data_IF_246654105064
#
_entry.id   IF_246654105064
#
_cell.length_a   1.000
_cell.length_b   1.000
_cell.length_c   1.000
_cell.angle_alpha   90.00
_cell.angle_beta   90.00
_cell.angle_gamma   90.00
#
_symmetry.space_group_name_H-M   'P 1'
#
loop_
_entity.id
_entity.type
_entity.pdbx_description
1 polymer ?
#
# COMPACT_ATOMS: atom_id res chain seq x y z
N UNK A 1 -5.27 0.66 6.78
CA UNK A 1 -5.37 0.84 5.73
C UNK A 1 -5.90 -0.61 4.64
N UNK A 2 -7.07 -0.32 3.90
CA UNK A 2 -7.51 -1.60 3.25
C UNK A 2 -6.21 -2.37 2.17
N UNK A 3 -5.49 -0.92 1.51
CA UNK A 3 -4.93 -1.52 1.04
C UNK A 3 -3.62 -2.24 1.41
N UNK A 4 -3.30 -2.23 2.66
CA UNK A 4 -2.24 -2.94 3.33
C UNK A 4 -2.67 -4.23 3.58
N UNK A 5 -3.78 -4.02 3.91
CA UNK A 5 -4.71 -5.85 4.11
C UNK A 5 -4.84 -6.50 3.06
N UNK A 6 -5.00 -5.78 2.31
CA UNK A 6 -5.57 -6.35 1.10
C UNK A 6 -4.40 -6.80 0.91
N UNK A 7 -3.04 -6.16 0.08
CA UNK A 7 -2.10 -6.51 -0.35
C UNK A 7 -1.73 -8.23 0.35
N UNK A 8 -1.49 -8.04 1.96
CA UNK A 8 -1.34 -9.08 3.02
C UNK A 8 -1.54 -9.95 2.72
N UNK A 9 -3.05 -10.10 2.56
CA UNK A 9 -4.21 -11.03 1.67
C UNK A 9 -3.60 -11.60 0.93
N UNK A 10 -3.79 -11.25 -0.06
CA UNK A 10 -2.61 -11.42 -1.31
C UNK A 10 -1.76 -12.38 -1.25
N UNK A 11 -0.41 -11.43 -0.36
CA UNK A 11 0.74 -12.02 -0.17
C UNK A 11 0.81 -13.51 0.28
N UNK A 12 0.33 -13.53 1.28
CA UNK A 12 -0.30 -14.97 2.38
C UNK A 12 -1.16 -15.87 1.59
N UNK A 13 -1.72 -15.22 0.82
CA UNK A 13 -2.89 -16.38 -0.13
C UNK A 13 -4.07 -16.80 1.09
N UNK A 14 -4.58 -15.80 2.35
CA UNK A 14 -4.86 -15.55 3.57
C UNK A 14 -6.85 -16.05 3.15
N UNK A 15 -7.23 -16.01 1.64
CA UNK A 15 -8.13 -16.31 1.07
C UNK A 15 -8.47 -17.58 1.32
N UNK A 16 -7.38 -18.65 0.65
CA UNK A 16 -7.39 -20.19 0.93
C UNK A 16 -7.29 -20.52 1.67
N UNK A 17 -8.13 -21.47 2.21
CA UNK A 17 -7.99 -22.17 3.45
C UNK A 17 -7.92 -23.95 3.30
N UNK A 18 -7.23 -24.41 4.10
CA UNK A 18 -6.82 -25.65 3.43
C UNK A 18 -6.62 -26.41 5.10
N UNK A 19 -7.34 -27.21 4.70
CA UNK A 19 -7.89 -28.86 6.37
C UNK A 19 -7.76 -29.72 5.65
N UNK A 20 -6.77 -30.67 6.67
CA UNK A 20 -6.22 -32.19 6.22
C UNK A 20 -7.62 -32.85 6.71
N UNK A 21 -7.96 -33.71 5.89
CA UNK A 21 -9.26 -34.69 6.04
C UNK A 21 -8.92 -36.02 7.30
N UNK A 22 -9.12 -35.62 8.65
CA UNK A 22 -9.08 -36.81 9.26
C UNK A 22 -9.81 -37.45 9.65
N UNK A 23 -9.89 -38.91 9.25
CA UNK A 23 -10.64 -40.34 9.55
C UNK A 23 -10.79 -39.70 11.13
N UNK A 24 -12.19 -39.65 11.88
CA UNK A 24 -12.42 -39.20 13.36
C UNK A 24 -11.89 -40.64 14.46
N UNK A 25 -11.40 -41.41 14.03
CA UNK A 25 -11.04 -42.85 14.92
C UNK A 25 -9.32 -43.09 14.83
N UNK A 26 -9.07 -43.49 13.58
CA UNK A 26 -7.72 -44.07 13.38
C UNK A 26 -6.47 -43.15 13.26
N UNK A 27 -6.89 -41.99 12.61
CA UNK A 27 -5.86 -40.77 12.33
C UNK A 27 -5.60 -40.12 13.63
N UNK A 28 -6.44 -39.66 14.33
CA UNK A 28 -5.87 -38.99 15.73
C UNK A 28 -4.36 -39.87 16.55
N UNK A 29 -5.23 -41.27 16.55
CA UNK A 29 -4.10 -42.50 17.84
C UNK A 29 -2.81 -42.51 16.64
N UNK A 30 -2.66 -42.58 15.44
CA UNK A 30 -1.55 -42.89 14.54
C UNK A 30 -0.57 -41.47 14.34
N UNK A 31 -1.49 -40.28 14.30
CA UNK A 31 -0.24 -39.01 14.90
C UNK A 31 0.36 -39.04 15.85
N UNK A 32 -0.14 -39.49 17.20
CA UNK A 32 0.38 -39.35 18.39
C UNK A 32 1.50 -40.41 18.78
N UNK A 33 1.17 -41.25 17.99
CA UNK A 33 2.66 -42.31 18.26
C UNK A 33 3.82 -42.51 17.36
N UNK A 34 3.70 -41.35 16.12
CA UNK A 34 4.59 -41.10 15.44
C UNK A 34 5.50 -39.82 15.57
N UNK A 35 4.65 -38.96 16.27
CA UNK A 35 5.46 -38.09 16.07
C UNK A 35 5.52 -36.69 15.64
N UNK A 36 4.86 -37.03 14.40
CA UNK A 36 4.76 -36.74 13.38
C UNK A 36 3.63 -35.31 12.89
N UNK A 37 4.64 -34.27 12.46
CA UNK A 37 4.05 -32.28 12.66
C UNK A 37 3.20 -32.24 11.64
N UNK A 38 2.27 -32.94 11.62
CA UNK A 38 1.15 -33.14 10.48
C UNK A 38 1.68 -33.71 9.05
N UNK A 39 0.66 -34.39 8.57
CA UNK A 39 0.53 -33.83 6.68
C UNK A 39 0.32 -32.45 6.72
N UNK A 40 0.93 -31.70 5.47
CA UNK A 40 0.86 -30.42 5.63
C UNK A 40 1.60 -30.24 3.56
N UNK A 41 0.57 -29.16 3.08
CA UNK A 41 0.93 -28.83 2.05
C UNK A 41 0.79 -27.13 1.61
N UNK A 42 1.28 -27.14 0.97
CA UNK A 42 1.78 -25.58 0.37
C UNK A 42 1.16 -25.01 -0.85
N UNK A 43 -0.07 -24.59 -1.05
CA UNK A 43 -0.74 -23.99 -2.46
C UNK A 43 -0.40 -22.38 -2.27
N UNK A 44 0.09 -22.44 -3.84
CA UNK A 44 0.61 -21.14 -3.96
C UNK A 44 -0.38 -19.84 -4.18
N UNK A 45 -1.35 -20.83 -5.12
CA UNK A 45 -2.54 -20.15 -5.47
C UNK A 45 -3.60 -21.28 -5.53
N UNK A 46 -5.16 -20.68 -5.30
CA UNK A 46 -6.02 -21.26 -5.90
C UNK A 46 -7.21 -20.71 -6.58
N UNK A 47 -7.47 -20.96 -7.76
CA UNK A 47 -8.03 -19.33 -8.24
C UNK A 47 -9.63 -20.54 -8.26
N UNK A 48 -11.11 -20.02 -8.35
CA UNK A 48 -12.21 -20.77 -9.30
C UNK A 48 -13.16 -19.93 -9.45
N UNK A 49 -13.99 -20.31 -9.98
CA UNK A 49 -14.91 -18.88 -10.77
C UNK A 49 -15.77 -18.88 -9.50
N UNK A 50 -16.66 -17.37 -9.78
CA UNK A 50 -16.77 -16.78 -8.56
C UNK A 50 -18.19 -17.63 -8.46
N UNK A 51 -18.99 -18.56 -8.38
CA UNK A 51 -20.15 -19.51 -8.45
C UNK A 51 -19.84 -20.45 -7.21
N UNK A 52 -18.05 -20.82 -7.27
CA UNK A 52 -17.53 -21.54 -6.79
C UNK A 52 -16.80 -21.22 -5.58
N UNK A 53 -17.10 -19.46 -5.11
CA UNK A 53 -16.51 -19.36 -4.17
C UNK A 53 -17.36 -19.88 -2.75
N UNK A 54 -16.41 -20.27 -1.76
CA UNK A 54 -16.84 -21.27 -0.48
C UNK A 54 -17.22 -22.53 -0.66
N UNK A 55 -17.06 -22.94 -1.82
CA UNK A 55 -17.44 -24.53 -2.03
C UNK A 55 -15.83 -24.89 -1.35
N UNK A 56 -15.93 -26.28 -0.90
CA UNK A 56 -14.97 -27.03 -0.10
C UNK A 56 -14.84 -28.16 -1.57
N UNK A 57 -13.61 -28.54 -1.91
CA UNK A 57 -13.12 -29.13 -2.30
C UNK A 57 -12.35 -30.32 -2.10
N UNK A 58 -12.02 -31.39 -2.18
CA UNK A 58 -11.23 -32.44 -1.97
C UNK A 58 -9.80 -32.86 -3.06
N UNK A 59 -8.47 -32.52 -2.44
CA UNK A 59 -7.38 -32.75 -3.10
C UNK A 59 -6.97 -34.19 -2.51
N UNK A 60 -6.58 -35.36 -3.39
CA UNK A 60 -6.03 -36.31 -2.93
C UNK A 60 -4.51 -36.36 -3.13
N UNK A 61 -3.71 -37.16 -2.74
CA UNK A 61 -2.09 -37.25 -2.57
C UNK A 61 -2.06 -38.58 -3.61
N UNK A 62 -1.59 -38.61 -4.48
CA UNK A 62 -1.76 -39.72 -5.45
C UNK A 62 -0.21 -39.99 -5.29
N UNK A 63 0.82 -39.65 -5.16
CA UNK A 63 2.22 -39.82 -5.13
C UNK A 63 3.38 -38.49 -4.44
N UNK A 64 4.40 -38.60 -4.62
CA UNK A 64 5.53 -37.91 -3.86
C UNK A 64 5.24 -36.43 -4.18
N UNK A 65 5.32 -36.20 -5.80
CA UNK A 65 4.79 -34.95 -6.32
C UNK A 65 3.45 -34.33 -7.05
N UNK A 66 2.91 -35.40 -6.60
CA UNK A 66 1.19 -35.85 -7.58
C UNK A 66 0.06 -35.35 -6.79
N UNK A 67 -1.20 -34.98 -7.06
CA UNK A 67 -2.04 -34.94 -6.67
C UNK A 67 -3.09 -34.97 -7.72
N UNK A 68 -4.41 -35.43 -7.22
CA UNK A 68 -5.43 -34.83 -7.90
C UNK A 68 -6.89 -33.95 -7.13
N UNK A 69 -7.07 -33.22 -7.56
CA UNK A 69 -8.34 -32.55 -7.14
C UNK A 69 -9.74 -32.67 -7.78
N UNK A 70 -10.68 -33.07 -6.46
CA UNK A 70 -12.34 -33.30 -7.05
C UNK A 70 -12.85 -31.92 -7.19
N UNK A 71 -12.94 -31.39 -8.58
CA UNK A 71 -13.89 -30.55 -9.00
C UNK A 71 -15.84 -30.07 -9.18
N UNK A 72 -16.19 -31.38 -8.35
CA UNK A 72 -17.33 -32.28 -7.91
C UNK A 72 -17.70 -31.58 -9.63
N UNK A 73 -18.59 -30.89 -10.24
CA UNK A 73 -19.28 -30.73 -11.57
C UNK A 73 -18.43 -30.86 -12.19
N UNK A 74 -17.48 -30.18 -12.40
CA UNK A 74 -15.87 -29.85 -13.41
C UNK A 74 -15.18 -31.01 -13.55
N UNK A 75 -15.55 -31.90 -12.52
CA UNK A 75 -15.00 -33.43 -13.03
C UNK A 75 -12.96 -33.21 -12.46
N UNK A 76 -12.31 -34.25 -12.37
CA UNK A 76 -11.09 -34.68 -11.89
C UNK A 76 -9.98 -33.52 -12.65
N UNK A 77 -8.86 -32.73 -11.88
CA UNK A 77 -7.58 -32.23 -12.40
C UNK A 77 -7.14 -33.28 -11.74
N UNK A 78 -5.41 -33.34 -12.53
CA UNK A 78 -4.55 -34.19 -12.14
C UNK A 78 -3.49 -33.00 -12.03
N UNK A 79 -2.49 -32.72 -11.02
CA UNK A 79 -1.48 -31.91 -10.90
C UNK A 79 -0.49 -32.57 -10.83
N UNK A 80 0.90 -32.01 -10.68
CA UNK A 80 2.38 -32.15 -10.30
C UNK A 80 2.51 -30.70 -9.86
N UNK A 81 3.77 -31.11 -8.40
CA UNK A 81 4.20 -30.25 -7.99
C UNK A 81 4.99 -29.03 -8.49
N UNK A 82 4.91 -27.44 -8.24
CA UNK A 82 5.17 -26.27 -9.22
C UNK A 82 5.05 -26.58 -10.87
N UNK A 83 4.12 -27.28 -11.31
CA UNK A 83 3.22 -26.88 -12.32
C UNK A 83 1.81 -26.30 -12.45
N UNK A 84 1.69 -25.10 -12.52
CA UNK A 84 0.40 -24.78 -12.59
C UNK A 84 -0.59 -25.57 -13.90
N UNK A 85 -1.82 -26.01 -12.83
CA UNK A 85 -2.89 -26.85 -13.36
C UNK A 85 -4.48 -25.92 -13.57
N UNK A 86 -4.69 -26.00 -14.76
CA UNK A 86 -6.57 -25.21 -14.95
C UNK A 86 -7.50 -26.06 -15.82
N UNK A 87 -8.54 -25.69 -15.55
CA UNK A 87 -9.61 -26.48 -15.78
C UNK A 87 -11.08 -25.80 -15.67
N UNK A 88 -11.95 -25.53 -16.60
CA UNK A 88 -12.84 -24.84 -16.26
C UNK A 88 -13.24 -23.69 -15.56
N UNK A 89 -11.96 -22.65 -15.56
CA UNK A 89 -12.03 -21.80 -14.47
C UNK A 89 -11.60 -21.70 -13.72
N UNK A 90 -11.25 -23.40 -12.64
CA UNK A 90 -10.13 -23.23 -11.90
C UNK A 90 -9.07 -23.64 -12.45
N UNK A 91 -8.08 -22.68 -11.09
CA UNK A 91 -6.54 -22.90 -11.38
C UNK A 91 -5.92 -22.95 -10.27
N UNK A 92 -4.58 -24.19 -9.95
CA UNK A 92 -4.30 -24.21 -8.47
C UNK A 92 -2.65 -24.28 -8.97
N UNK A 93 -1.95 -24.05 -7.99
CA UNK A 93 -0.48 -24.36 -8.33
C UNK A 93 0.03 -24.84 -6.89
N UNK A 94 0.33 -25.92 -6.28
CA UNK A 94 0.97 -26.50 -5.53
C UNK A 94 2.43 -26.51 -5.06
N UNK A 95 3.14 -25.79 -4.16
CA UNK A 95 4.58 -25.66 -3.87
C UNK A 95 4.96 -26.80 -3.43
N UNK A 96 4.63 -27.65 -2.82
CA UNK A 96 5.05 -28.84 -1.72
C UNK A 96 4.04 -29.81 -1.37
N UNK A 97 4.30 -30.67 -0.84
CA UNK A 97 3.27 -32.05 -0.42
C UNK A 97 4.60 -32.25 0.67
N UNK A 98 3.97 -32.13 1.60
CA UNK A 98 4.77 -33.05 3.00
C UNK A 98 3.87 -34.34 3.79
N UNK A 99 2.98 -34.79 2.47
CA UNK A 99 2.26 -36.12 2.89
C UNK A 99 2.07 -37.03 2.54
N UNK A 100 2.05 -38.34 3.15
CA UNK A 100 1.94 -39.64 2.41
C UNK A 100 0.91 -39.43 1.01
N UNK A 101 1.27 -40.62 0.43
CA UNK A 101 0.20 -40.58 -0.51
C UNK A 101 -0.86 -41.44 0.03
N UNK A 102 -2.16 -41.13 -0.38
CA UNK A 102 -3.80 -41.23 0.14
C UNK A 102 -4.05 -40.23 0.99
N UNK A 103 -3.13 -39.53 1.24
CA UNK A 103 -3.79 -38.30 2.74
C UNK A 103 -4.54 -37.46 1.64
N UNK A 104 -6.15 -37.19 2.44
CA UNK A 104 -7.09 -36.06 1.51
C UNK A 104 -6.63 -34.96 2.51
N UNK A 105 -6.77 -33.60 1.90
CA UNK A 105 -6.87 -32.89 2.05
C UNK A 105 -8.32 -31.32 1.84
N UNK A 106 -9.03 -30.86 2.40
CA UNK A 106 -10.07 -30.00 2.31
C UNK A 106 -9.73 -28.44 1.51
N UNK A 107 -9.62 -28.34 0.42
CA UNK A 107 -9.44 -26.84 -0.01
C UNK A 107 -10.66 -26.15 -0.09
N UNK A 108 -10.50 -24.71 0.21
CA UNK A 108 -11.16 -23.56 -0.07
C UNK A 108 -10.68 -22.20 -0.12
N UNK A 109 -11.47 -21.69 -1.32
CA UNK A 109 -11.34 -20.36 -2.07
C UNK A 109 -12.63 -19.63 -0.78
N UNK A 110 -12.45 -18.01 -0.43
CA UNK A 110 -13.17 -17.81 0.48
C UNK A 110 -13.25 -16.56 -0.62
N UNK A 111 -13.98 -15.43 -0.79
CA UNK A 111 -14.51 -14.18 -0.76
C UNK A 111 -13.41 -13.53 -0.26
N UNK A 112 -12.40 -12.75 -1.17
CA UNK A 112 -11.14 -11.82 -0.60
C UNK A 112 -12.10 -10.55 0.13
N UNK A 113 -13.02 -10.11 -0.42
CA UNK A 113 -13.81 -8.91 0.43
C UNK A 113 -14.02 -9.20 1.62
N UNK A 114 -14.44 -10.84 1.84
CA UNK A 114 -14.94 -11.42 3.01
C UNK A 114 -13.92 -11.28 4.08
N UNK A 115 -13.05 -12.00 3.42
CA UNK A 115 -11.48 -12.36 4.60
C UNK A 115 -10.86 -10.84 5.01
N UNK A 116 -10.95 -9.62 3.89
CA UNK A 116 -11.05 -8.41 4.21
C UNK A 116 -11.53 -7.76 5.32
N UNK A 117 -12.66 -8.51 4.79
CA UNK A 117 -13.69 -7.47 6.29
C UNK A 117 -13.31 -8.47 7.86
N UNK A 118 -13.48 -9.73 7.48
CA UNK A 118 -12.72 -10.42 8.80
C UNK A 118 -11.69 -10.01 9.61
N UNK A 119 -10.15 -9.93 8.84
CA UNK A 119 -9.38 -9.29 9.08
C UNK A 119 -8.90 -7.77 9.62
N UNK A 120 -9.72 -6.84 9.27
CA UNK A 120 -9.93 -5.75 9.30
C UNK A 120 -10.72 -5.64 10.88
N UNK A 121 -11.59 -6.24 11.13
CA UNK A 121 -12.28 -6.46 12.37
C UNK A 121 -11.51 -7.29 13.51
N UNK A 122 -10.75 -7.95 13.22
CA UNK A 122 -9.88 -8.71 14.11
C UNK A 122 -8.41 -8.17 14.25
N UNK A 123 -8.05 -6.66 13.52
CA UNK A 123 -7.08 -6.50 13.33
C UNK A 123 -7.27 -4.92 14.15
N UNK A 124 -6.26 -4.27 15.20
CA UNK A 124 -6.84 -3.16 16.13
C UNK A 124 -5.24 -2.38 16.14
N UNK A 125 -5.02 -1.00 15.82
CA UNK A 125 -4.46 -0.18 15.58
C UNK A 125 -4.50 1.25 16.71
N UNK A 126 -3.65 0.75 17.75
CA UNK A 126 -3.63 1.80 18.66
C UNK A 126 -1.93 2.85 18.90
N UNK A 127 -2.59 3.66 19.01
CA UNK A 127 -1.63 5.15 19.32
C UNK A 127 -1.01 5.26 20.78
N UNK A 128 0.61 3.97 20.90
CA UNK A 128 1.15 3.99 21.74
C UNK A 128 1.05 5.19 23.03
N UNK A 129 1.44 6.59 22.39
CA UNK A 129 1.40 8.19 23.28
C UNK A 129 1.31 9.17 22.55
N UNK A 130 0.90 10.22 23.41
CA UNK A 130 0.69 11.49 22.18
C UNK A 130 2.35 11.93 21.44
N UNK A 131 1.98 12.22 20.57
CA UNK A 131 2.86 12.00 19.64
C UNK A 131 4.69 11.64 19.83
N UNK A 132 4.65 10.32 19.73
CA UNK A 132 5.71 9.50 20.04
C UNK A 132 5.85 9.10 18.58
N UNK A 133 4.92 8.84 17.97
CA UNK A 133 5.12 8.22 16.33
C UNK A 133 4.55 6.35 16.44
N UNK A 134 4.85 5.93 17.61
CA UNK A 134 4.43 4.79 18.01
C UNK A 134 2.94 4.15 17.85
N UNK A 135 3.15 3.57 17.03
CA UNK A 135 1.70 2.64 16.61
C UNK A 135 1.78 1.26 17.44
N UNK A 136 1.03 0.47 18.51
CA UNK A 136 0.79 -0.43 18.58
C UNK A 136 -0.37 -1.38 17.72
N UNK A 137 0.19 -3.13 17.42
CA UNK A 137 -0.93 -3.52 16.78
C UNK A 137 -1.01 -4.58 16.91
N UNK A 138 -2.39 -5.22 16.97
CA UNK A 138 -3.00 -6.13 17.24
C UNK A 138 -3.79 -6.78 17.00
N UNK A 139 -3.73 -8.15 16.34
CA UNK A 139 -4.31 -9.13 15.90
C UNK A 139 -5.08 -10.41 16.70
N UNK A 140 -6.25 -10.63 16.68
CA UNK A 140 -6.78 -11.64 17.39
C UNK A 140 -7.03 -13.08 16.70
N UNK A 141 -6.70 -14.18 16.86
CA UNK A 141 -7.27 -14.94 16.36
C UNK A 141 -6.42 -16.38 17.37
N UNK A 142 -7.09 -17.44 16.25
CA UNK A 142 -6.69 -19.07 17.30
C UNK A 142 -5.46 -19.28 17.25
N UNK A 143 -4.81 -18.84 15.89
CA UNK A 143 -2.90 -19.55 15.58
C UNK A 143 -2.12 -18.59 16.23
N UNK A 144 -1.48 -18.52 17.38
CA UNK A 144 0.06 -17.90 17.38
C UNK A 144 0.70 -17.65 15.88
N UNK A 145 1.28 -18.87 15.63
CA UNK A 145 2.45 -18.26 14.21
C UNK A 145 1.30 -17.75 12.81
N UNK A 146 0.54 -18.14 12.59
CA UNK A 146 -0.03 -17.22 12.05
C UNK A 146 -0.51 -16.19 11.76
N UNK A 147 -1.09 -15.38 13.18
CA UNK A 147 -1.27 -14.59 13.73
C UNK A 147 -0.12 -13.35 13.63
N UNK A 148 1.45 -14.26 14.01
CA UNK A 148 2.78 -12.97 13.74
C UNK A 148 2.79 -13.17 12.49
N UNK A 149 3.03 -14.24 11.84
CA UNK A 149 3.26 -13.86 10.17
C UNK A 149 2.22 -12.61 9.58
N UNK A 150 0.94 -12.59 9.43
CA UNK A 150 0.16 -11.61 9.80
C UNK A 150 0.73 -10.00 10.19
N UNK A 151 0.91 -10.23 11.13
CA UNK A 151 1.54 -8.75 11.62
C UNK A 151 2.72 -8.58 10.58
N UNK A 152 3.26 -9.41 10.74
CA UNK A 152 5.01 -8.74 10.16
C UNK A 152 4.71 -8.74 8.81
N UNK A 153 3.90 -9.66 7.99
CA UNK A 153 2.90 -8.73 7.09
C UNK A 153 2.80 -7.74 6.66
N UNK A 154 1.59 -7.55 7.21
CA UNK A 154 1.20 -5.80 7.77
C UNK A 154 1.80 -4.79 7.68
N UNK A 155 2.89 -5.14 9.03
CA UNK A 155 4.16 -4.33 8.83
C UNK A 155 5.05 -4.05 7.76
N UNK A 156 5.54 -4.93 7.31
CA UNK A 156 6.34 -4.83 5.97
C UNK A 156 5.36 -4.08 4.59
N UNK A 157 4.43 -4.59 4.34
CA UNK A 157 3.49 -3.32 3.33
C UNK A 157 2.98 -2.22 3.75
N UNK A 158 2.98 -2.10 5.21
CA UNK A 158 3.19 -0.54 5.68
C UNK A 158 4.45 0.30 5.64
N UNK A 159 5.05 -0.35 5.90
CA UNK A 159 6.45 0.41 5.78
C UNK A 159 7.22 0.30 4.21
N UNK A 160 6.69 -0.35 3.87
CA UNK A 160 6.79 -0.44 1.63
C UNK A 160 6.02 1.00 0.71
N UNK A 161 4.45 0.24 1.43
CA UNK A 161 4.02 1.82 0.99
C UNK A 161 4.34 2.69 1.67
N UNK A 162 4.68 2.92 2.62
CA UNK A 162 4.85 4.44 3.03
C UNK A 162 5.84 5.15 2.43
N UNK A 163 7.51 4.06 2.22
CA UNK A 163 8.27 4.39 1.41
C UNK A 163 8.08 4.47 -0.34
N UNK A 164 7.36 3.97 -0.35
CA UNK A 164 6.60 4.54 -2.06
C UNK A 164 5.51 5.65 -2.06
N UNK A 165 5.36 6.35 -1.10
CA UNK A 165 4.24 7.06 -0.89
C UNK A 165 5.40 8.75 -0.82
N UNK A 166 6.20 8.45 0.12
CA UNK A 166 7.59 9.24 0.59
C UNK A 166 8.05 9.14 -0.94
N UNK A 167 8.54 8.21 -1.74
CA UNK A 167 9.64 8.41 -2.64
C UNK A 167 8.40 9.38 -3.83
N UNK A 168 7.04 9.16 -3.91
CA UNK A 168 6.47 9.60 -5.25
C UNK A 168 5.91 11.44 -4.63
N UNK A 169 5.89 11.33 -3.19
CA UNK A 169 5.96 13.01 -2.87
C UNK A 169 7.65 13.78 -3.29
N UNK A 170 8.39 13.19 -3.09
CA UNK A 170 9.81 13.19 -3.70
C UNK A 170 10.30 14.32 -4.62
N UNK A 171 9.36 12.58 -5.78
CA UNK A 171 9.68 12.83 -7.61
C UNK A 171 8.85 14.13 -7.61
N UNK A 172 7.23 14.34 -7.01
CA UNK A 172 6.88 15.29 -7.83
C UNK A 172 7.06 16.43 -7.11
N UNK A 173 8.21 16.99 -6.04
CA UNK A 173 8.57 17.61 -5.47
C UNK A 173 9.74 18.29 -6.50
N UNK A 174 10.64 17.38 -6.75
CA UNK A 174 11.94 17.23 -7.85
C UNK A 174 10.90 18.13 -8.91
N UNK A 175 10.12 17.42 -9.78
CA UNK A 175 9.52 17.53 -11.17
C UNK A 175 8.78 19.43 -10.89
N UNK A 176 8.51 19.71 -9.78
CA UNK A 176 8.10 20.93 -9.65
C UNK A 176 9.04 21.92 -9.70
N UNK A 177 10.49 21.70 -8.78
CA UNK A 177 11.42 22.78 -8.72
C UNK A 177 12.09 22.70 -10.18
N UNK A 178 12.32 21.93 -10.99
CA UNK A 178 12.81 21.44 -12.24
C UNK A 178 12.07 22.60 -13.11
N UNK A 179 10.68 22.38 -13.34
CA UNK A 179 10.14 23.53 -13.70
C UNK A 179 10.18 25.04 -13.18
N UNK A 180 10.00 25.14 -12.18
CA UNK A 180 9.95 26.50 -10.90
C UNK A 180 11.60 27.33 -11.24
N UNK A 181 12.76 26.40 -11.32
CA UNK A 181 13.64 27.08 -11.20
C UNK A 181 14.41 28.14 -12.59
N UNK A 182 13.79 27.53 -13.93
CA UNK A 182 14.07 28.47 -15.00
C UNK A 182 13.12 29.60 -14.89
N UNK A 183 11.91 29.52 -14.55
CA UNK A 183 11.16 30.73 -14.16
C UNK A 183 11.53 31.56 -13.67
N UNK A 184 12.09 30.98 -12.38
CA UNK A 184 13.09 31.86 -11.36
C UNK A 184 14.12 32.86 -11.94
N UNK A 185 14.62 31.89 -12.55
CA UNK A 185 15.82 32.46 -13.29
C UNK A 185 15.56 33.56 -14.46
N UNK A 186 14.57 32.93 -15.10
CA UNK A 186 14.10 33.96 -16.04
C UNK A 186 13.59 35.33 -15.72
N UNK A 187 12.74 35.04 -14.79
CA UNK A 187 12.55 36.78 -14.18
C UNK A 187 13.93 37.45 -13.58
N UNK A 188 14.28 36.69 -12.96
CA UNK A 188 15.64 37.19 -12.06
C UNK A 188 16.71 38.01 -13.29
N UNK A 189 16.75 37.39 -14.15
CA UNK A 189 17.76 37.60 -15.04
C UNK A 189 16.83 39.38 -15.58
N UNK A 190 15.68 39.01 -16.08
CA UNK A 190 14.61 39.90 -16.69
C UNK A 190 14.45 41.46 -15.66
N UNK A 191 14.47 40.88 -14.30
CA UNK A 191 14.94 42.36 -13.09
C UNK A 191 16.03 43.05 -13.33
N UNK A 192 17.03 42.33 -13.43
CA UNK A 192 18.70 42.70 -13.12
C UNK A 192 18.61 43.41 -14.56
N UNK A 193 17.89 43.18 -15.65
CA UNK A 193 18.40 43.98 -16.76
C UNK A 193 17.44 45.20 -16.63
N UNK A 194 16.38 45.40 -16.22
CA UNK A 194 15.67 46.40 -15.76
C UNK A 194 16.57 47.26 -14.96
N UNK A 195 16.75 46.78 -13.67
CA UNK A 195 17.72 47.49 -12.91
C UNK A 195 18.75 47.99 -13.55
N UNK A 196 20.02 46.80 -14.46
CA UNK A 196 21.01 47.89 -14.93
C UNK A 196 20.09 48.78 -16.39
N UNK A 197 19.48 48.75 -16.67
CA UNK A 197 18.99 49.85 -17.75
C UNK A 197 18.40 51.08 -16.82
N UNK A 198 18.04 50.75 -15.66
CA UNK A 198 17.74 51.97 -14.99
C UNK A 198 18.38 52.69 -14.34
N UNK A 199 19.94 51.96 -14.11
CA UNK A 199 21.01 52.63 -13.39
C UNK A 199 21.39 53.58 -14.57
N UNK A 200 21.56 53.14 -16.12
CA UNK A 200 22.26 53.57 -17.42
C UNK A 200 21.52 54.92 -17.58
N UNK A 201 20.36 55.08 -17.30
CA UNK A 201 19.55 56.51 -17.47
C UNK A 201 19.56 57.22 -16.37
N UNK A 202 19.78 57.15 -14.92
CA UNK A 202 19.35 57.56 -13.78
C UNK A 202 20.94 58.15 -12.90
N UNK A 203 21.64 57.89 -13.79
CA UNK A 203 23.36 58.39 -13.32
C UNK A 203 23.52 57.93 -11.42
N UNK A 204 22.39 57.24 -10.84
CA UNK A 204 21.89 57.87 -9.24
C UNK A 204 22.62 56.46 -8.54
N UNK A 205 22.80 57.09 -7.40
CA UNK A 205 24.23 55.91 -6.34
C UNK A 205 23.43 55.55 -5.77
N UNK A 206 22.31 54.95 -5.28
CA UNK A 206 21.86 54.87 -3.86
C UNK A 206 20.28 54.20 -3.93
N UNK A 207 20.25 53.51 -5.27
CA UNK A 207 18.83 52.19 -5.41
C UNK A 207 19.64 50.98 -5.38
N UNK A 208 20.45 50.38 -4.38
CA UNK A 208 21.02 49.64 -4.74
C UNK A 208 20.39 48.84 -3.14
N UNK A 209 20.32 49.63 -2.08
CA UNK A 209 20.08 49.51 -0.63
C UNK A 209 18.19 49.15 -0.87
N UNK A 210 17.19 49.53 -1.81
CA UNK A 210 16.34 49.61 -2.07
C UNK A 210 15.89 48.48 -3.32
N UNK A 211 16.59 48.16 -3.83
CA UNK A 211 16.74 47.14 -4.88
C UNK A 211 16.52 46.02 -4.05
N UNK A 212 17.53 46.08 -3.44
CA UNK A 212 18.23 44.79 -2.24
C UNK A 212 16.81 44.16 -1.38
N UNK A 213 16.42 45.49 -0.65
CA UNK A 213 15.50 45.21 0.00
C UNK A 213 13.79 45.10 -0.21
N UNK A 214 13.80 45.07 -1.47
CA UNK A 214 12.58 44.70 -2.36
C UNK A 214 12.72 43.51 -2.63
N UNK A 215 14.32 42.80 -3.70
CA UNK A 215 14.22 41.40 -4.15
C UNK A 215 14.22 40.34 -2.89
N UNK A 216 14.48 40.99 -1.79
CA UNK A 216 14.23 39.96 -0.76
C UNK A 216 12.82 39.87 0.52
N UNK A 217 12.08 40.94 -0.46
CA UNK A 217 10.57 41.11 0.47
C UNK A 217 9.84 40.25 -0.60
N UNK A 218 10.30 40.22 -1.93
CA UNK A 218 9.71 39.17 -3.29
C UNK A 218 10.31 37.89 -3.20
N UNK A 219 11.54 37.42 -2.52
CA UNK A 219 11.74 36.21 -2.33
C UNK A 219 10.62 35.51 -0.93
N UNK A 220 10.84 36.12 0.06
CA UNK A 220 10.25 36.26 1.46
C UNK A 220 8.21 35.85 0.89
N UNK A 221 8.28 36.84 -0.12
CA UNK A 221 6.15 36.36 -0.42
C UNK A 221 6.59 35.17 -1.20
N UNK A 222 7.58 34.53 -2.03
CA UNK A 222 7.55 33.36 -2.86
C UNK A 222 7.59 32.02 -1.92
N UNK A 223 8.85 32.18 -1.16
CA UNK A 223 8.66 31.15 -0.10
C UNK A 223 7.54 30.55 0.72
N UNK A 224 6.50 32.18 0.97
CA UNK A 224 5.41 31.76 1.56
C UNK A 224 4.65 31.49 1.00
N UNK A 225 4.36 31.92 -0.10
CA UNK A 225 3.25 31.20 -1.04
C UNK A 225 3.47 29.78 -1.41
N UNK A 226 4.84 29.39 -1.81
CA UNK A 226 5.16 28.14 -2.10
C UNK A 226 4.80 27.11 -0.77
N UNK A 227 5.41 27.67 0.56
CA UNK A 227 4.50 27.18 1.75
C UNK A 227 2.85 26.97 2.24
N UNK A 228 2.22 27.59 1.52
CA UNK A 228 0.82 27.71 1.18
C UNK A 228 -0.12 26.70 0.46
N UNK A 229 1.14 26.78 -0.60
CA UNK A 229 0.59 25.82 -2.20
C UNK A 229 1.09 24.34 -1.22
N UNK A 230 2.05 24.14 -0.82
CA UNK A 230 1.87 22.89 -0.15
C UNK A 230 0.79 22.42 1.04
N UNK A 231 0.85 23.01 1.71
CA UNK A 231 -0.03 23.08 2.64
C UNK A 231 -1.96 22.74 2.00
N UNK A 232 -2.12 23.62 1.27
CA UNK A 232 -3.33 23.33 -0.13
C UNK A 232 -3.62 21.83 -0.56
N UNK A 233 -2.10 21.82 -1.08
CA UNK A 233 -2.17 19.97 -1.25
C UNK A 233 -2.57 19.01 -0.35
N UNK A 234 -1.93 19.30 0.99
CA UNK A 234 -2.20 18.67 1.83
C UNK A 234 -3.67 18.90 2.55
N UNK A 235 -4.11 19.85 2.59
CA UNK A 235 -5.87 19.69 3.02
C UNK A 235 -6.74 19.29 1.59
N UNK A 236 -6.39 19.33 0.45
CA UNK A 236 -7.63 19.34 -0.64
C UNK A 236 -7.53 17.89 -0.42
N UNK A 237 -6.39 16.68 -0.23
CA UNK A 237 -6.75 14.99 0.21
C UNK A 237 -7.77 14.78 1.12
N UNK A 238 -7.64 15.35 2.52
CA UNK A 238 -8.55 15.46 3.57
C UNK A 238 -9.96 16.26 3.56
N UNK A 239 -9.99 17.71 2.42
CA UNK A 239 -11.17 18.40 3.01
C UNK A 239 -11.88 18.93 1.50
N UNK A 240 -13.01 18.56 1.37
CA UNK A 240 -13.34 19.66 -0.37
C UNK A 240 -13.20 21.07 0.34
N UNK A 241 -13.33 21.25 -1.13
CA UNK A 241 -13.27 23.08 -1.63
C UNK A 241 -14.00 23.88 -0.64
N UNK A 242 -15.49 23.42 -0.25
CA UNK A 242 -16.13 24.30 0.81
C UNK A 242 -15.97 24.30 2.36
N UNK A 243 -14.72 23.49 2.67
CA UNK A 243 -14.55 23.40 4.04
C UNK A 243 -13.73 24.59 4.30
N UNK A 244 -14.38 25.56 5.48
CA UNK A 244 -13.68 26.58 6.10
C UNK A 244 -11.97 26.57 6.12
N UNK A 245 -11.43 25.88 6.60
CA UNK A 245 -9.95 25.42 6.62
C UNK A 245 -9.40 25.55 4.97
N UNK A 246 -9.99 25.26 3.99
CA UNK A 246 -9.74 25.20 2.72
C UNK A 246 -9.15 26.53 1.96
N UNK A 247 -10.96 27.02 2.39
CA UNK A 247 -10.92 28.51 1.84
C UNK A 247 -10.63 29.60 2.37
N UNK A 248 -9.77 29.58 3.83
CA UNK A 248 -9.05 30.18 4.45
C UNK A 248 -7.62 29.90 4.18
N UNK A 249 -7.06 28.93 3.60
CA UNK A 249 -5.51 28.97 3.07
C UNK A 249 -5.44 29.49 1.10
N UNK A 250 -6.84 29.15 0.88
CA UNK A 250 -6.83 29.90 -0.56
C UNK A 250 -6.83 31.65 -0.63
N UNK A 251 -7.74 32.03 0.44
CA UNK A 251 -7.44 33.62 0.49
C UNK A 251 -6.48 34.06 0.99
N UNK A 252 -5.54 33.52 1.79
CA UNK A 252 -4.18 33.63 2.71
C UNK A 252 -3.32 33.59 1.66
N UNK A 253 -3.40 32.88 0.32
CA UNK A 253 -2.77 32.77 -0.82
C UNK A 253 -2.88 33.71 -1.76
N UNK A 254 -4.09 33.62 -1.82
CA UNK A 254 -4.82 35.24 -3.23
C UNK A 254 -4.30 36.28 -2.42
N UNK A 255 -3.79 36.77 -1.66
CA UNK A 255 -3.71 38.10 -0.48
C UNK A 255 -2.19 38.38 -1.03
N UNK A 256 -1.63 37.04 0.05
CA UNK A 256 0.06 37.81 -0.84
C UNK A 256 0.48 37.62 -2.10
N UNK A 257 -0.37 36.59 -3.09
CA UNK A 257 0.25 36.61 -4.73
C UNK A 257 -0.46 38.19 -4.89
N UNK A 258 -1.40 38.88 -5.00
CA UNK A 258 -2.28 40.06 -4.73
C UNK A 258 -0.98 41.40 -4.43
N UNK A 259 -0.53 40.66 -3.35
CA UNK A 259 0.72 41.61 -2.26
C UNK A 259 2.35 41.27 -2.79
N UNK A 260 2.41 40.52 -3.63
CA UNK A 260 3.48 39.88 -4.69
C UNK A 260 3.69 40.82 -5.94
N UNK A 261 2.29 41.18 -6.30
CA UNK A 261 1.72 41.81 -7.68
C UNK A 261 1.96 43.28 -7.64
N UNK A 262 1.76 44.29 -6.63
CA UNK A 262 1.79 45.25 -6.09
C UNK A 262 2.97 45.38 -6.20
N UNK A 263 4.27 44.77 -6.03
CA UNK A 263 5.80 45.22 -5.52
C UNK A 263 5.92 45.12 -7.07
N UNK A 264 5.74 44.59 -8.37
CA UNK A 264 6.02 44.96 -9.80
C UNK A 264 6.10 46.56 -9.86
#
# INVERSE_FOLDING_TARGET
SRMVLGKTINDLNLSVVIEEKTTPIIGQFLKKIRGDDGSKINVKYFNVPHDALDTKFTIKITGKDSYTINLDDAGELKGQVNEPVSKNGFEILLTQIESPPGTEFSIKRKDTLQVLSDLNDAFTVADTGKDTGVLSLSLTGNDPEKIKTILQSITDNYLLQNIERKSEEAAKSLNFLDRKIPDVKNELNAAENKLNYYRQQNSSVDLTMEAKSLLDTMVQLDAQINQLTFSEAEVSKLYTKEHPTYRALLEKRKTLEEEKNNLK
#
